data_IF_444419558227
#
_entry.id   IF_444419558227
#
_cell.length_a   1.000
_cell.length_b   1.000
_cell.length_c   1.000
_cell.angle_alpha   90.00
_cell.angle_beta   90.00
_cell.angle_gamma   90.00
#
_symmetry.space_group_name_H-M   'P 1'
#
loop_
_entity.id
_entity.type
_entity.pdbx_description
1 polymer ?
#
# COMPACT_ATOMS: atom_id res chain seq x y z
N UNK A 1 -18.42 -12.42 -4.78
CA UNK A 1 -17.54 -12.84 -5.92
C UNK A 1 -16.75 -11.63 -6.29
N UNK A 2 -15.72 -12.02 -5.38
CA UNK A 2 -14.21 -10.73 -5.40
C UNK A 2 -13.58 -10.96 -7.21
N UNK A 3 -13.22 -9.98 -7.29
CA UNK A 3 -13.08 -10.07 -8.86
C UNK A 3 -11.37 -9.72 -8.67
N UNK A 4 -10.86 -10.48 -9.84
CA UNK A 4 -8.87 -9.81 -9.70
C UNK A 4 -8.88 -8.96 -9.92
N UNK A 5 -7.88 -8.12 -9.62
CA UNK A 5 -7.68 -6.92 -10.57
C UNK A 5 -7.07 -6.88 -11.75
N UNK A 6 -7.56 -6.83 -12.89
CA UNK A 6 -7.73 -6.94 -14.14
C UNK A 6 -7.58 -5.83 -15.14
N UNK A 7 -7.62 -4.61 -14.87
CA UNK A 7 -8.02 -3.26 -15.25
C UNK A 7 -6.61 -2.79 -15.26
N UNK A 8 -5.66 -2.88 -16.58
CA UNK A 8 -4.22 -2.62 -16.63
C UNK A 8 -3.63 -1.35 -15.64
N UNK A 9 -4.65 0.08 -16.02
CA UNK A 9 -4.53 1.06 -15.35
C UNK A 9 -4.46 1.07 -13.64
N UNK A 10 -5.07 -0.19 -13.29
CA UNK A 10 -5.30 -0.37 -11.62
C UNK A 10 -4.72 -1.06 -11.15
N UNK A 11 -4.00 -2.04 -11.88
CA UNK A 11 -2.66 -2.81 -11.46
C UNK A 11 -1.61 -2.09 -11.52
N UNK A 12 -1.12 -0.94 -12.31
CA UNK A 12 -0.14 -0.26 -12.57
C UNK A 12 0.21 1.05 -11.77
N UNK A 13 -1.32 1.84 -10.74
CA UNK A 13 -0.98 2.48 -10.07
C UNK A 13 -0.98 1.55 -8.45
N UNK A 14 -1.70 0.46 -8.68
CA UNK A 14 -1.09 -0.64 -7.36
C UNK A 14 0.06 -0.54 -7.01
N UNK A 15 0.96 -1.28 -8.15
CA UNK A 15 2.25 -1.12 -8.36
C UNK A 15 2.85 -0.09 -7.95
N UNK A 16 2.46 0.78 -8.33
CA UNK A 16 3.31 2.34 -8.21
C UNK A 16 3.28 2.81 -6.63
N UNK A 17 2.21 2.64 -5.97
CA UNK A 17 1.63 3.09 -4.46
C UNK A 17 2.63 1.65 -3.79
N UNK A 18 2.57 0.20 -3.98
CA UNK A 18 3.57 0.15 -3.73
C UNK A 18 5.09 0.28 -3.72
N UNK A 19 5.65 0.71 -4.96
CA UNK A 19 7.26 0.94 -5.39
C UNK A 19 7.73 2.28 -4.31
N UNK A 20 6.27 3.04 -4.53
CA UNK A 20 6.76 4.04 -3.60
C UNK A 20 7.23 4.20 -2.49
N UNK A 21 5.82 3.34 -1.97
CA UNK A 21 5.97 2.68 -0.29
C UNK A 21 7.32 2.51 0.12
N UNK A 22 7.42 1.62 -0.47
CA UNK A 22 9.53 0.83 -0.53
C UNK A 22 10.42 2.28 -0.70
N UNK A 23 10.25 2.97 -1.47
CA UNK A 23 11.37 3.43 -1.48
C UNK A 23 11.33 4.78 -0.64
N UNK A 24 10.24 5.47 0.13
CA UNK A 24 9.76 6.04 0.94
C UNK A 24 10.05 5.59 1.99
N UNK A 25 9.67 4.77 2.43
CA UNK A 25 9.88 3.89 3.76
C UNK A 25 10.99 3.05 4.47
N UNK A 26 12.24 2.67 3.06
CA UNK A 26 13.49 2.22 3.06
C UNK A 26 14.51 2.78 2.05
N UNK A 27 14.84 3.86 2.05
CA UNK A 27 15.28 4.55 1.11
C UNK A 27 16.74 4.46 1.09
N UNK A 28 17.52 3.64 2.08
CA UNK A 28 18.50 3.49 2.26
C UNK A 28 18.96 1.47 2.07
N UNK A 29 17.75 1.18 2.13
CA UNK A 29 17.53 -0.61 2.29
C UNK A 29 18.05 -1.28 3.62
N UNK A 30 18.36 -0.41 4.65
CA UNK A 30 18.40 -0.69 6.18
C UNK A 30 17.22 -1.21 6.65
N UNK A 31 15.84 -0.83 6.37
CA UNK A 31 14.97 -1.44 6.95
C UNK A 31 14.21 -2.55 6.37
N UNK A 32 14.76 -3.65 6.46
CA UNK A 32 14.72 -4.86 5.82
C UNK A 32 13.32 -5.07 5.97
N UNK A 33 12.72 -5.60 7.22
CA UNK A 33 10.86 -6.00 8.27
C UNK A 33 9.97 -5.06 7.07
N UNK A 34 10.29 -4.06 7.22
CA UNK A 34 9.82 -2.74 6.71
C UNK A 34 9.60 -3.02 5.67
N UNK A 35 10.41 -3.36 4.22
CA UNK A 35 10.11 -3.96 2.67
C UNK A 35 9.60 -5.26 3.13
N UNK A 36 9.74 -6.26 3.53
CA UNK A 36 9.24 -7.38 3.68
C UNK A 36 7.29 -7.33 4.12
N UNK A 37 6.97 -6.38 5.22
CA UNK A 37 5.38 -5.88 5.52
C UNK A 37 4.98 -5.33 3.96
N UNK A 38 5.60 -4.65 2.82
CA UNK A 38 5.04 -3.97 2.30
C UNK A 38 4.87 -4.90 0.66
N UNK A 39 6.25 -5.53 0.22
CA UNK A 39 5.95 -6.69 -0.42
C UNK A 39 4.80 -7.59 -0.07
N UNK A 40 4.48 -8.09 1.54
CA UNK A 40 3.32 -9.02 1.41
C UNK A 40 2.15 -8.08 1.84
N UNK A 41 2.04 -6.78 1.48
CA UNK A 41 0.98 -6.30 0.81
C UNK A 41 0.16 -6.44 -0.19
N UNK A 42 1.73 -6.20 -0.92
CA UNK A 42 1.26 -5.96 -2.36
C UNK A 42 1.44 -7.66 -2.78
N UNK A 43 1.35 -8.52 -2.18
CA UNK A 43 1.21 -9.87 -2.80
C UNK A 43 0.16 -10.19 -2.66
N UNK A 44 -0.45 -9.73 -1.50
CA UNK A 44 -2.14 -9.27 -0.88
C UNK A 44 -3.56 -8.74 -1.97
N UNK A 45 -2.86 -7.53 -1.97
CA UNK A 45 -2.95 -6.56 -3.10
C UNK A 45 -3.69 -7.03 -4.50
N UNK A 46 -2.99 -7.43 -5.26
CA UNK A 46 -2.57 -7.91 -6.50
C UNK A 46 -3.67 -9.50 -6.84
N UNK A 47 -3.40 -9.98 -5.59
CA UNK A 47 -3.85 -11.19 -5.40
C UNK A 47 -5.33 -11.61 -6.22
N UNK A 48 -6.20 -12.92 -6.12
CA UNK A 48 -7.61 -12.94 -6.60
C UNK A 48 -8.52 -12.72 -5.01
N UNK A 49 -7.38 -12.64 -3.88
CA UNK A 49 -8.29 -12.95 -2.74
C UNK A 49 -8.20 -11.79 -2.20
N UNK A 50 -8.44 -10.32 -2.12
CA UNK A 50 -8.17 -9.19 -0.91
C UNK A 50 -8.98 -9.39 0.28
N UNK A 51 -8.67 -9.50 1.36
CA UNK A 51 -9.28 -9.35 2.41
C UNK A 51 -9.72 -7.96 2.23
N UNK A 52 -10.66 -7.67 3.25
CA UNK A 52 -11.08 -6.43 3.41
C UNK A 52 -10.96 -5.69 4.43
N UNK A 53 -10.49 -5.88 5.53
CA UNK A 53 -9.23 -5.84 6.14
C UNK A 53 -7.99 -5.08 5.73
N UNK A 54 -7.48 -5.28 4.84
CA UNK A 54 -6.45 -5.11 3.98
C UNK A 54 -6.19 -3.56 3.79
N UNK A 55 -7.33 -2.70 3.50
CA UNK A 55 -7.19 -1.12 3.86
C UNK A 55 -6.96 -1.28 4.73
N UNK A 56 -7.44 -1.50 6.34
CA UNK A 56 -6.96 -1.05 7.61
C UNK A 56 -5.99 -1.17 7.79
N UNK A 57 -5.34 -2.53 7.56
CA UNK A 57 -4.12 -2.79 7.72
C UNK A 57 -3.03 -2.38 7.21
N UNK A 58 -2.84 -1.48 5.81
CA UNK A 58 -2.33 -0.64 5.10
C UNK A 58 -2.19 0.54 5.92
N UNK A 59 -3.72 0.99 6.29
CA UNK A 59 -3.83 2.35 7.06
C UNK A 59 -2.94 2.20 8.37
N UNK A 60 -3.24 1.38 9.08
CA UNK A 60 -2.86 1.20 10.19
C UNK A 60 -1.06 1.21 9.82
N UNK A 61 -0.85 0.35 9.44
CA UNK A 61 0.99 0.48 8.93
C UNK A 61 1.44 2.24 8.53
N UNK A 62 0.62 2.67 7.71
CA UNK A 62 0.94 4.15 7.40
C UNK A 62 1.15 4.97 8.68
N UNK A 63 -0.11 4.73 9.65
CA UNK A 63 -0.23 5.34 10.93
C UNK A 63 1.61 4.87 11.45
N UNK A 64 1.53 3.94 11.61
CA UNK A 64 3.36 3.25 11.91
C UNK A 64 4.03 3.97 11.45
N UNK A 65 4.35 4.00 10.50
CA UNK A 65 5.64 4.96 10.00
C UNK A 65 5.55 6.32 10.29
N UNK A 66 4.62 6.83 9.67
CA UNK A 66 4.50 8.06 10.63
C UNK A 66 4.93 8.78 12.09
N UNK A 67 4.40 7.97 12.70
CA UNK A 67 4.54 8.26 13.95
C UNK A 67 5.93 7.67 15.11
N UNK A 68 6.65 6.82 14.08
CA UNK A 68 7.91 6.16 14.25
C UNK A 68 9.21 7.29 13.52
N UNK A 69 8.89 8.15 12.74
CA UNK A 69 9.46 9.33 11.91
C UNK A 69 10.29 8.57 10.77
N UNK A 70 10.07 7.65 10.26
CA UNK A 70 10.15 6.76 9.18
C UNK A 70 9.93 7.52 7.52
N UNK A 71 8.54 8.11 8.08
CA UNK A 71 7.54 9.16 6.83
C UNK A 71 7.78 10.69 7.63
N UNK A 72 7.58 11.08 6.57
CA UNK A 72 7.30 12.92 6.94
C UNK A 72 5.25 12.70 7.09
N UNK A 73 5.53 13.63 7.71
CA UNK A 73 3.56 14.15 7.71
C UNK A 73 3.06 13.82 6.42
N UNK A 74 3.60 15.18 5.47
CA UNK A 74 3.24 15.31 4.10
C UNK A 74 3.53 13.71 2.97
N UNK A 75 4.26 12.50 3.33
CA UNK A 75 4.55 11.89 2.22
C UNK A 75 3.69 10.40 3.39
N UNK A 76 3.11 10.95 4.31
CA UNK A 76 2.21 9.60 4.86
C UNK A 76 0.66 10.71 4.25
N UNK A 77 0.15 11.89 4.47
CA UNK A 77 -0.57 12.09 4.02
C UNK A 77 -1.31 11.95 2.39
N UNK A 78 -0.10 11.68 1.76
CA UNK A 78 0.18 11.79 -0.06
C UNK A 78 -0.06 10.30 0.12
N UNK A 79 0.54 9.25 0.84
CA UNK A 79 0.14 8.06 0.51
C UNK A 79 -1.10 7.46 0.87
N UNK A 80 -1.82 7.99 2.46
CA UNK A 80 -3.05 7.76 2.45
C UNK A 80 -4.02 8.59 1.27
N UNK A 81 -3.76 9.33 1.17
CA UNK A 81 -5.17 9.72 -0.70
C UNK A 81 -4.80 8.83 -1.49
N UNK A 82 -3.65 8.31 -2.34
CA UNK A 82 -3.70 7.47 -2.60
C UNK A 82 -4.57 6.19 -2.69
N UNK A 83 -3.92 5.61 -1.45
CA UNK A 83 -4.57 4.39 -0.82
C UNK A 83 -5.93 4.44 -0.82
N UNK A 84 -6.34 5.66 -0.62
CA UNK A 84 -8.50 5.86 -0.51
C UNK A 84 -8.42 5.91 -1.89
N UNK A 85 -7.91 6.48 -2.52
CA UNK A 85 -8.37 6.99 -4.12
C UNK A 85 -8.41 5.44 -4.91
N UNK A 86 -7.80 5.07 -5.03
CA UNK A 86 -7.78 3.47 -5.22
C UNK A 86 -8.77 2.70 -5.14
N UNK A 87 -8.75 2.56 -3.49
CA UNK A 87 -10.36 1.98 -3.22
C UNK A 87 -11.13 2.30 -3.50
N UNK A 88 -11.61 3.13 -4.15
CA UNK A 88 -12.70 3.40 -5.27
C UNK A 88 -12.17 3.34 -6.73
N UNK A 89 -11.28 2.79 -6.83
CA UNK A 89 -10.79 2.74 -8.50
C UNK A 89 -11.06 0.92 -8.39
N UNK A 90 -11.28 -0.03 -7.43
CA UNK A 90 -11.59 -1.27 -7.72
C UNK A 90 -10.79 -1.70 -7.29
N UNK A 91 -8.60 -1.56 -6.63
CA UNK A 91 -7.86 -1.87 -6.09
C UNK A 91 -7.79 -2.51 -5.08
N UNK A 92 -8.87 -2.38 -4.26
CA UNK A 92 -9.15 -2.85 -2.95
C UNK A 92 -10.97 -2.65 -2.85
N UNK A 93 -11.11 -3.31 -2.76
CA UNK A 93 -12.89 -3.56 -2.51
C UNK A 93 -13.04 -3.58 -0.40
N UNK A 94 -13.77 -2.37 -0.25
CA UNK A 94 -14.23 -2.91 1.54
C UNK A 94 -15.36 -3.60 1.75
#
# INVERSE_FOLDING_TARGET
>A
MYKRLTHPLALDNAQQFFNDLVILSDPDCLHVRVRQHVEAYRLIALGQHVPPSLFNEIRGFLDGLVACDVLGAEQGRELYQRLARGCESNWMHI
#
